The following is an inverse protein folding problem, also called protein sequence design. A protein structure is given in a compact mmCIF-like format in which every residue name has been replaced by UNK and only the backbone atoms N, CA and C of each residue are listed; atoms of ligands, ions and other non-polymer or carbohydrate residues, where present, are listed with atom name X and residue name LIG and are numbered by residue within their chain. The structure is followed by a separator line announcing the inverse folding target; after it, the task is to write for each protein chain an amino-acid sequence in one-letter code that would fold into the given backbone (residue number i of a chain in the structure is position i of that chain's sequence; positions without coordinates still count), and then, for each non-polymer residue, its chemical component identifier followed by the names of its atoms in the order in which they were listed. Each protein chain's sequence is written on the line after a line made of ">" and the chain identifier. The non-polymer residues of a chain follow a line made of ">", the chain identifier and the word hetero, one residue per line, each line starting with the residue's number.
data_IF_633753373814
#
_entry.id   IF_633753373814
#
_cell.length_a   1.000
_cell.length_b   1.000
_cell.length_c   1.000
_cell.angle_alpha   90.00
_cell.angle_beta   90.00
_cell.angle_gamma   90.00
#
_symmetry.space_group_name_H-M   'P 1'
#
loop_
_entity.id
_entity.type
_entity.pdbx_description
1 polymer ?
#
# COMPACT_ATOMS: atom_id res chain seq x y z
N UNK A 1 12.31 -10.74 7.89
CA UNK A 1 12.58 -11.65 8.30
C UNK A 1 13.98 -12.17 8.98
N UNK A 2 14.87 -11.63 8.29
CA UNK A 2 16.42 -11.43 8.24
C UNK A 2 17.13 -10.64 8.62
N UNK A 3 16.62 -9.53 9.16
CA UNK A 3 17.25 -8.41 9.58
C UNK A 3 17.61 -8.51 10.90
N UNK A 4 17.28 -9.46 12.04
CA UNK A 4 18.14 -9.63 13.25
C UNK A 4 19.56 -10.41 12.72
N UNK A 5 19.15 -11.42 12.13
CA UNK A 5 20.25 -12.14 11.77
C UNK A 5 21.25 -11.10 11.21
N UNK A 6 20.87 -10.58 9.82
CA UNK A 6 22.25 -9.66 9.39
C UNK A 6 22.84 -8.31 10.74
N UNK A 7 22.11 -8.06 11.40
CA UNK A 7 22.35 -7.31 12.53
C UNK A 7 23.75 -8.03 13.51
N UNK A 8 23.33 -9.54 14.16
CA UNK A 8 24.24 -10.12 14.56
C UNK A 8 25.68 -10.68 13.41
N UNK A 9 25.42 -11.12 12.39
CA UNK A 9 26.52 -11.67 11.46
C UNK A 9 27.44 -10.41 11.33
N UNK A 10 26.74 -8.87 11.16
CA UNK A 10 27.73 -7.65 11.03
C UNK A 10 28.70 -7.85 12.47
N UNK A 11 28.23 -8.45 13.46
CA UNK A 11 29.24 -8.45 14.43
C UNK A 11 29.89 -9.67 14.91
N UNK A 12 30.11 -10.46 13.55
CA UNK A 12 30.74 -11.42 14.00
C UNK A 12 30.47 -12.34 14.31
N UNK A 13 28.86 -12.90 14.71
CA UNK A 13 28.36 -13.69 15.41
C UNK A 13 27.62 -14.87 14.32
N UNK A 14 27.67 -16.00 13.83
CA UNK A 14 26.62 -16.93 12.89
C UNK A 14 25.51 -16.64 13.67
N UNK A 15 24.64 -16.67 12.43
CA UNK A 15 23.14 -17.39 12.80
C UNK A 15 22.10 -18.22 12.14
N UNK A 16 21.46 -18.42 12.45
CA UNK A 16 20.35 -19.51 11.88
C UNK A 16 19.03 -19.19 12.29
N UNK A 17 18.30 -18.70 10.81
CA UNK A 17 17.25 -17.31 10.51
C UNK A 17 16.55 -19.09 10.14
N UNK A 18 15.13 -19.29 11.03
CA UNK A 18 14.33 -20.74 10.64
C UNK A 18 13.39 -20.34 9.28
N UNK A 19 13.22 -20.77 8.19
CA UNK A 19 11.87 -20.44 7.49
C UNK A 19 11.23 -21.38 6.84
N UNK A 20 10.38 -21.09 6.61
CA UNK A 20 9.32 -21.72 6.35
C UNK A 20 9.31 -21.87 4.64
N UNK A 21 9.58 -23.32 4.11
CA UNK A 21 9.72 -23.74 2.72
C UNK A 21 9.40 -22.73 1.54
N UNK A 22 7.92 -21.95 1.83
CA UNK A 22 7.62 -21.14 0.95
C UNK A 22 8.53 -19.84 0.98
N UNK A 23 9.18 -19.51 1.84
CA UNK A 23 9.67 -18.50 2.18
C UNK A 23 11.50 -18.28 1.53
N UNK A 24 11.65 -19.53 1.82
CA UNK A 24 13.43 -19.54 0.87
C UNK A 24 13.87 -18.75 0.09
N UNK A 25 13.18 -18.56 -1.05
CA UNK A 25 13.66 -18.13 -2.03
C UNK A 25 13.63 -15.92 -1.93
N UNK A 26 12.39 -15.77 -0.82
CA UNK A 26 12.86 -14.39 -0.12
C UNK A 26 13.81 -14.31 0.39
N UNK A 27 13.71 -15.05 1.42
CA UNK A 27 15.15 -15.06 2.57
C UNK A 27 16.26 -14.77 1.30
N UNK A 28 16.87 -15.99 0.48
CA UNK A 28 17.58 -15.97 -0.32
C UNK A 28 17.86 -14.11 -0.80
N UNK A 29 16.48 -13.88 -1.59
CA UNK A 29 16.52 -11.93 -2.11
C UNK A 29 16.91 -11.20 -0.95
N UNK A 30 16.36 -11.19 0.13
CA UNK A 30 16.24 -10.12 1.19
C UNK A 30 17.65 -10.26 1.84
N UNK A 31 18.52 -10.94 1.57
CA UNK A 31 19.99 -11.25 2.32
C UNK A 31 20.75 -10.30 1.67
N UNK A 32 20.68 -10.48 -0.11
CA UNK A 32 21.11 -9.62 -1.31
C UNK A 32 21.07 -8.32 -0.93
N UNK A 33 19.72 -7.87 -0.22
CA UNK A 33 19.61 -6.36 -0.14
C UNK A 33 20.05 -5.82 1.52
N UNK A 34 20.06 -6.77 2.65
CA UNK A 34 21.12 -6.69 3.31
C UNK A 34 21.98 -6.45 3.31
N UNK A 35 23.27 -6.72 2.12
CA UNK A 35 24.41 -7.20 1.86
C UNK A 35 25.02 -8.31 2.68
N UNK A 36 24.16 -9.03 3.14
CA UNK A 36 24.85 -10.69 3.55
C UNK A 36 24.22 -11.57 3.11
N UNK A 37 24.86 -11.82 1.42
CA UNK A 37 24.34 -12.81 0.57
C UNK A 37 24.69 -14.26 0.63
N UNK A 38 25.66 -14.71 1.95
CA UNK A 38 25.47 -15.56 2.65
C UNK A 38 24.71 -16.03 4.08
N UNK A 39 23.43 -15.30 4.27
CA UNK A 39 22.91 -15.68 5.81
C UNK A 39 22.59 -17.15 5.58
N UNK A 40 23.12 -17.52 6.24
CA UNK A 40 22.47 -19.09 6.49
C UNK A 40 21.13 -19.28 7.23
N UNK A 41 20.05 -19.63 6.11
CA UNK A 41 18.79 -20.21 6.61
C UNK A 41 18.30 -21.55 7.15
N UNK A 42 17.65 -21.93 7.87
CA UNK A 42 17.12 -23.41 8.22
C UNK A 42 15.84 -24.07 7.73
N UNK A 43 16.03 -24.83 7.05
CA UNK A 43 14.48 -24.69 6.40
C UNK A 43 13.11 -25.42 7.35
N UNK A 44 12.56 -24.59 7.44
CA UNK A 44 11.26 -25.35 8.49
C UNK A 44 10.62 -26.19 7.05
N UNK A 45 10.27 -27.51 6.78
CA UNK A 45 9.17 -27.95 5.82
C UNK A 45 7.89 -27.55 5.91
N UNK A 46 7.23 -27.48 4.39
CA UNK A 46 5.61 -27.11 4.79
C UNK A 46 5.57 -25.57 5.22
N UNK A 47 4.17 -25.27 5.33
CA UNK A 47 3.67 -24.07 6.31
C UNK A 47 3.05 -24.98 7.48
N UNK A 48 3.83 -24.32 8.29
CA UNK A 48 3.42 -24.31 9.87
C UNK A 48 1.64 -24.45 10.30
N UNK A 49 1.04 -23.88 9.77
CA UNK A 49 -0.52 -23.25 10.10
C UNK A 49 -1.48 -24.83 9.19
N UNK A 50 -0.37 -25.52 8.77
CA UNK A 50 -1.18 -26.86 7.91
C UNK A 50 -0.55 -28.12 8.05
N UNK A 51 -0.10 -27.91 9.33
CA UNK A 51 0.65 -29.32 9.87
C UNK A 51 0.12 -29.42 10.93
N UNK A 52 -0.15 -31.00 11.62
CA UNK A 52 -0.04 -31.39 12.80
C UNK A 52 0.82 -31.23 13.39
N UNK A 53 0.28 -31.41 14.86
CA UNK A 53 1.93 -31.11 16.00
C UNK A 53 2.79 -31.95 15.64
N UNK A 54 2.16 -33.34 15.51
CA UNK A 54 3.31 -34.30 15.39
C UNK A 54 4.03 -34.22 13.86
N UNK A 55 3.59 -33.75 12.77
CA UNK A 55 4.32 -33.86 11.80
C UNK A 55 5.17 -32.53 11.80
N UNK A 56 4.84 -31.55 12.34
CA UNK A 56 5.49 -30.11 12.70
C UNK A 56 7.09 -30.69 13.79
N UNK A 57 6.77 -31.54 14.94
CA UNK A 57 7.71 -31.52 15.60
C UNK A 57 8.71 -32.79 14.55
N UNK A 58 8.21 -33.63 14.53
CA UNK A 58 9.21 -34.41 13.03
C UNK A 58 10.34 -33.63 12.38
N UNK A 59 9.30 -33.16 11.43
CA UNK A 59 10.18 -31.58 10.31
C UNK A 59 11.07 -30.77 11.40
N UNK A 60 10.94 -30.55 12.66
CA UNK A 60 11.99 -29.66 13.27
C UNK A 60 12.90 -30.45 13.84
N UNK A 61 12.75 -31.82 14.36
CA UNK A 61 13.53 -32.67 14.80
C UNK A 61 14.71 -33.61 13.70
N UNK A 62 13.96 -33.59 12.81
CA UNK A 62 14.52 -34.74 11.32
C UNK A 62 15.67 -33.71 10.35
N UNK A 63 14.99 -32.45 10.11
CA UNK A 63 15.45 -31.57 9.20
C UNK A 63 15.78 -30.12 9.88
N UNK A 64 14.84 -30.14 10.04
CA UNK A 64 15.67 -28.04 10.71
C UNK A 64 16.60 -27.97 11.77
N UNK A 65 16.50 -29.20 12.96
CA UNK A 65 17.52 -28.78 13.72
C UNK A 65 18.95 -29.16 12.91
N UNK A 66 19.21 -30.02 11.97
CA UNK A 66 20.39 -30.45 11.46
C UNK A 66 20.93 -29.07 10.90
N UNK A 67 20.33 -28.32 10.09
CA UNK A 67 20.18 -27.39 9.32
C UNK A 67 20.94 -26.02 10.23
N UNK A 68 20.27 -25.92 11.30
CA UNK A 68 20.32 -24.93 12.69
C UNK A 68 21.92 -25.29 12.86
N UNK A 69 22.25 -26.44 13.22
CA UNK A 69 24.10 -26.55 13.58
C UNK A 69 24.74 -26.85 12.83
N UNK A 70 24.39 -26.72 11.30
CA UNK A 70 25.26 -26.35 10.35
C UNK A 70 25.52 -25.22 10.08
N UNK A 71 24.58 -23.81 10.02
CA UNK A 71 24.45 -22.72 10.09
C UNK A 71 25.70 -22.44 11.22
N UNK A 72 25.70 -22.55 12.59
CA UNK A 72 25.92 -22.30 13.61
C UNK A 72 27.67 -22.61 13.66
N UNK A 73 27.79 -23.87 12.91
CA UNK A 73 28.99 -24.07 13.47
C UNK A 73 29.95 -24.39 12.04
N UNK A 74 29.92 -24.12 10.91
CA UNK A 74 29.85 -24.10 9.36
C UNK A 74 30.07 -23.18 9.03
N UNK A 75 31.33 -21.89 9.08
CA UNK A 75 31.39 -20.99 8.35
C UNK A 75 31.43 -20.83 6.68
N UNK A 76 29.88 -20.06 6.15
CA UNK A 76 29.81 -20.27 4.88
C UNK A 76 30.86 -19.94 3.60
N UNK A 77 30.98 -20.11 2.74
CA UNK A 77 32.02 -19.60 1.44
C UNK A 77 30.98 -18.36 1.26
N UNK A 78 32.35 -17.10 1.01
CA UNK A 78 31.83 -15.98 0.52
C UNK A 78 31.65 -15.88 -1.09
N UNK A 79 30.19 -15.57 -1.23
CA UNK A 79 29.97 -15.34 -2.92
C UNK A 79 30.38 -14.53 -3.24
N UNK A 80 31.19 -14.28 -4.12
CA UNK A 80 31.40 -13.13 -4.98
C UNK A 80 30.73 -11.76 -5.35
N UNK A 81 30.73 -10.69 -5.17
CA UNK A 81 29.43 -9.76 -5.90
C UNK A 81 29.54 -9.62 -7.65
N UNK A 82 28.48 -9.87 -7.89
CA UNK A 82 28.54 -9.54 -9.41
C UNK A 82 28.72 -8.03 -9.90
N UNK A 83 29.22 -7.76 -10.63
CA UNK A 83 29.43 -6.26 -10.87
C UNK A 83 27.99 -5.64 -11.96
N UNK A 84 27.49 -4.62 -10.64
CA UNK A 84 26.30 -4.09 -11.83
C UNK A 84 26.54 -3.09 -12.20
N UNK A 85 25.66 -2.93 -13.73
CA UNK A 85 26.55 -1.50 -14.24
C UNK A 85 25.85 -0.13 -13.24
N UNK A 86 26.61 0.84 -14.05
CA UNK A 86 26.24 2.37 -13.79
C UNK A 86 25.21 2.74 -13.94
N UNK A 87 24.73 3.62 -12.92
CA UNK A 87 23.58 4.51 -12.98
C UNK A 87 22.66 4.68 -14.13
N UNK A 88 23.82 5.14 -15.42
CA UNK A 88 23.49 5.82 -16.36
C UNK A 88 23.63 4.76 -17.30
N UNK A 89 24.58 3.87 -17.80
CA UNK A 89 24.93 2.78 -18.42
C UNK A 89 23.62 2.68 -19.22
N UNK A 90 23.95 2.36 -20.59
CA UNK A 90 22.97 1.64 -21.80
C UNK A 90 23.33 0.05 -21.70
N UNK A 91 22.36 -0.60 -20.55
CA UNK A 91 22.03 -1.93 -20.47
C UNK A 91 21.87 -2.53 -21.46
N UNK A 92 21.14 -1.97 -22.63
CA UNK A 92 20.26 -2.44 -23.56
C UNK A 92 19.99 -1.41 -24.97
N UNK A 93 20.41 -2.49 -26.06
CA UNK A 93 20.08 -1.39 -27.83
C UNK A 93 19.08 -2.35 -28.50
N UNK A 94 18.31 -1.35 -29.26
CA UNK A 94 17.37 -2.27 -30.06
C UNK A 94 16.07 -1.85 -30.37
N UNK A 95 15.38 -1.82 -31.18
CA UNK A 95 14.19 -1.78 -31.65
C UNK A 95 12.83 -1.89 -30.32
N UNK A 96 12.01 -1.46 -30.80
CA UNK A 96 11.05 -1.81 -29.19
C UNK A 96 10.40 -3.11 -28.72
N UNK A 97 10.35 -4.12 -30.15
CA UNK A 97 10.26 -5.69 -29.12
C UNK A 97 11.38 -6.15 -28.73
N UNK A 98 12.31 -5.80 -29.40
CA UNK A 98 14.15 -6.51 -28.56
C UNK A 98 13.93 -5.92 -27.01
N UNK A 99 13.85 -4.61 -27.02
CA UNK A 99 13.73 -3.92 -26.06
C UNK A 99 13.10 -4.55 -24.63
N UNK A 100 11.47 -4.52 -25.01
CA UNK A 100 10.39 -5.20 -24.32
C UNK A 100 10.75 -6.90 -24.14
N UNK A 101 11.54 -7.55 -25.03
CA UNK A 101 12.40 -8.72 -24.62
C UNK A 101 13.01 -9.37 -23.70
N UNK A 102 14.45 -8.18 -23.77
CA UNK A 102 15.31 -8.27 -23.11
C UNK A 102 14.37 -8.03 -21.38
N UNK A 103 13.87 -6.58 -21.29
CA UNK A 103 13.22 -6.72 -19.93
C UNK A 103 11.98 -7.42 -19.58
N UNK A 104 11.67 -8.24 -20.26
CA UNK A 104 10.74 -9.39 -20.01
C UNK A 104 11.95 -10.69 -19.49
N UNK A 105 12.77 -11.01 -20.04
CA UNK A 105 13.82 -12.15 -19.79
C UNK A 105 14.68 -11.79 -18.48
N UNK A 106 14.92 -10.38 -17.86
CA UNK A 106 15.39 -9.96 -16.94
C UNK A 106 14.63 -9.32 -15.99
N UNK A 107 12.98 -9.55 -15.92
CA UNK A 107 12.03 -9.40 -14.88
C UNK A 107 11.60 -7.71 -14.54
N UNK A 108 12.38 -6.60 -15.50
CA UNK A 108 11.92 -5.24 -15.37
C UNK A 108 10.70 -4.95 -15.75
N UNK A 109 10.36 -5.71 -16.42
CA UNK A 109 8.61 -5.12 -16.61
C UNK A 109 7.21 -5.74 -15.91
N UNK A 110 6.53 -5.24 -15.78
CA UNK A 110 5.43 -5.71 -14.94
C UNK A 110 4.55 -7.34 -15.67
N UNK A 111 5.27 -7.42 -16.79
CA UNK A 111 5.02 -8.11 -18.08
C UNK A 111 3.98 -7.51 -19.33
N UNK A 112 3.56 -6.52 -19.02
CA UNK A 112 3.59 -5.32 -20.21
C UNK A 112 4.62 -4.65 -20.77
N UNK A 113 4.33 -4.23 -22.25
CA UNK A 113 5.13 -3.55 -22.60
C UNK A 113 5.27 -2.53 -21.84
N UNK A 114 6.74 -2.15 -22.04
CA UNK A 114 7.64 -0.36 -21.63
C UNK A 114 7.64 0.69 -22.56
N UNK A 115 7.64 1.86 -22.58
CA UNK A 115 8.07 2.66 -23.24
C UNK A 115 9.63 2.53 -23.02
N UNK A 116 10.43 2.65 -24.06
CA UNK A 116 11.55 2.48 -23.27
C UNK A 116 12.45 3.66 -23.11
N UNK A 117 13.46 3.63 -21.51
CA UNK A 117 13.54 4.99 -21.26
C UNK A 117 14.76 5.53 -21.88
N UNK A 118 14.94 5.64 -22.77
CA UNK A 118 15.66 6.77 -23.58
C UNK A 118 16.44 7.96 -22.71
N UNK A 119 17.39 7.98 -23.11
CA UNK A 119 17.86 9.49 -22.03
C UNK A 119 17.12 10.68 -22.50
N UNK A 120 16.70 11.11 -23.48
CA UNK A 120 15.89 11.75 -23.87
C UNK A 120 14.91 11.99 -23.57
N UNK A 121 13.98 11.16 -23.60
CA UNK A 121 13.02 10.75 -22.45
C UNK A 121 13.13 10.71 -21.39
N UNK A 122 13.87 10.66 -20.18
CA UNK A 122 14.30 10.68 -19.27
C UNK A 122 14.46 12.14 -19.18
N UNK A 123 15.28 12.90 -19.44
CA UNK A 123 15.59 13.96 -19.67
C UNK A 123 14.33 14.77 -19.87
N UNK A 124 13.22 14.38 -20.62
CA UNK A 124 12.23 15.45 -20.61
C UNK A 124 11.44 15.23 -19.65
N UNK A 125 11.28 14.18 -19.25
CA UNK A 125 10.92 14.10 -17.32
C UNK A 125 11.73 14.86 -16.16
N UNK A 126 12.99 15.08 -16.36
CA UNK A 126 13.70 16.20 -15.00
C UNK A 126 13.26 17.06 -15.58
N UNK A 127 13.29 17.75 -16.85
CA UNK A 127 12.92 19.01 -17.21
C UNK A 127 11.37 20.08 -16.53
N UNK A 128 10.73 18.64 -16.06
CA UNK A 128 9.26 19.24 -14.68
C UNK A 128 10.09 19.32 -13.07
N UNK A 129 10.70 18.98 -12.94
CA UNK A 129 11.43 19.50 -11.52
C UNK A 129 12.66 20.12 -10.99
N UNK A 130 12.90 20.60 -10.31
CA UNK A 130 14.23 21.50 -9.80
C UNK A 130 14.75 20.98 -9.26
N UNK A 131 14.39 19.65 -8.62
CA UNK A 131 15.26 18.83 -7.94
C UNK A 131 16.53 18.03 -8.79
N UNK A 132 17.49 17.77 -8.56
CA UNK A 132 19.19 17.36 -8.74
C UNK A 132 18.52 15.64 -8.87
N UNK A 133 19.08 15.19 -10.54
CA UNK A 133 19.09 14.28 -10.68
C UNK A 133 19.45 12.65 -9.75
N UNK A 134 20.22 13.36 -9.63
CA UNK A 134 21.04 12.47 -8.16
C UNK A 134 20.91 12.47 -6.83
N UNK A 135 19.68 13.16 -6.20
CA UNK A 135 19.38 13.18 -5.02
C UNK A 135 18.60 12.01 -4.68
N UNK A 136 18.75 11.10 -3.33
CA UNK A 136 18.26 10.06 -3.04
C UNK A 136 17.22 10.74 -1.92
N UNK A 137 16.15 10.10 -2.24
CA UNK A 137 14.74 10.62 -1.70
C UNK A 137 14.65 10.13 -0.29
N UNK A 138 15.42 8.31 -0.21
CA UNK A 138 15.51 7.74 0.65
C UNK A 138 16.26 6.06 0.04
N UNK A 139 16.56 5.22 1.06
CA UNK A 139 16.60 3.67 1.00
C UNK A 139 15.57 2.87 0.76
N UNK A 140 14.90 2.65 -0.59
CA UNK A 140 14.30 1.55 -0.44
C UNK A 140 13.89 0.30 -0.07
N UNK A 141 13.14 -0.26 1.12
CA UNK A 141 13.40 -1.55 1.50
C UNK A 141 12.19 -3.00 0.37
N UNK A 142 12.53 -3.84 0.47
CA UNK A 142 13.67 -4.49 0.83
C UNK A 142 15.17 -4.43 0.02
N UNK A 143 14.80 -4.74 -0.89
CA UNK A 143 16.33 -4.51 -2.21
C UNK A 143 17.27 -3.45 -1.45
N UNK A 144 16.80 -2.67 -0.71
CA UNK A 144 17.56 -1.52 0.02
C UNK A 144 18.91 -0.72 -1.57
N UNK A 145 17.94 -0.24 -2.36
CA UNK A 145 18.19 0.78 -3.25
C UNK A 145 17.85 1.93 -3.13
N UNK A 146 18.96 2.98 -3.20
CA UNK A 146 18.66 4.36 -3.08
C UNK A 146 17.21 4.82 -4.52
N UNK A 147 16.26 5.61 -3.83
CA UNK A 147 15.19 5.92 -4.63
C UNK A 147 15.86 7.34 -4.99
N UNK A 148 16.33 7.67 -6.27
CA UNK A 148 16.69 8.73 -6.78
C UNK A 148 15.90 9.15 -7.89
N UNK A 149 15.62 11.23 -7.68
CA UNK A 149 14.93 11.35 -8.85
C UNK A 149 15.39 11.39 -10.42
N UNK A 150 16.20 10.38 -10.67
CA UNK A 150 17.08 9.94 -11.61
C UNK A 150 15.73 8.49 -12.00
N UNK A 151 15.67 7.66 -11.16
CA UNK A 151 15.00 6.22 -11.12
C UNK A 151 13.77 6.38 -11.09
N UNK A 152 13.13 7.98 -10.45
CA UNK A 152 11.98 8.03 -11.08
C UNK A 152 11.47 8.44 -12.04
N UNK A 153 12.34 9.27 -13.07
CA UNK A 153 11.88 9.52 -14.06
C UNK A 153 12.28 8.54 -15.28
N UNK A 154 13.02 6.96 -14.96
CA UNK A 154 13.37 5.99 -15.61
C UNK A 154 12.06 4.96 -15.39
N UNK A 155 11.68 4.91 -13.68
CA UNK A 155 10.09 4.38 -14.37
C UNK A 155 9.24 5.05 -14.63
N UNK A 156 9.28 6.35 -14.43
CA UNK A 156 7.97 7.03 -15.08
C UNK A 156 7.93 6.84 -16.58
N UNK A 157 9.11 7.01 -17.38
CA UNK A 157 9.33 6.72 -18.65
C UNK A 157 8.88 5.60 -19.14
N UNK A 158 8.78 4.53 -18.43
CA UNK A 158 8.74 3.24 -18.52
C UNK A 158 7.05 2.74 -18.50
N UNK A 159 6.57 3.33 -17.56
CA UNK A 159 5.02 3.06 -17.21
C UNK A 159 4.29 3.45 -18.19
N UNK A 160 4.64 4.81 -19.35
CA UNK A 160 3.89 5.25 -20.48
C UNK A 160 3.73 6.49 -19.65
N UNK A 161 3.82 7.33 -18.69
CA UNK A 161 3.76 8.53 -17.82
C UNK A 161 4.26 9.41 -18.78
N UNK A 162 3.59 11.22 -18.32
CA UNK A 162 4.11 11.99 -19.88
C UNK A 162 4.80 12.97 -18.48
N UNK A 163 5.85 13.59 -19.07
CA UNK A 163 6.89 14.59 -18.37
C UNK A 163 6.27 14.76 -17.34
N UNK A 164 4.97 15.95 -17.46
CA UNK A 164 4.44 16.60 -16.54
C UNK A 164 3.39 15.89 -15.54
N UNK A 165 3.74 14.83 -15.09
CA UNK A 165 3.09 13.96 -14.05
C UNK A 165 4.89 13.62 -13.43
N UNK A 166 5.88 14.02 -13.55
CA UNK A 166 6.80 14.24 -12.42
C UNK A 166 7.00 14.82 -11.29
N UNK A 167 5.86 15.76 -11.08
CA UNK A 167 5.82 16.34 -9.76
C UNK A 167 5.43 15.42 -8.87
N UNK A 168 4.31 14.76 -9.04
CA UNK A 168 3.58 13.93 -8.73
C UNK A 168 4.40 12.25 -8.58
N UNK A 169 5.53 11.92 -9.21
CA UNK A 169 5.97 10.67 -9.21
C UNK A 169 7.22 10.89 -7.87
N UNK A 170 7.43 12.28 -7.80
CA UNK A 170 8.55 12.78 -6.88
C UNK A 170 7.73 12.40 -5.79
N UNK A 171 6.62 13.05 -5.10
CA UNK A 171 5.71 13.08 -3.47
C UNK A 171 5.51 11.23 -3.41
N UNK A 172 4.62 10.91 -4.50
CA UNK A 172 4.63 9.28 -4.64
C UNK A 172 5.86 8.65 -4.30
N UNK A 173 7.01 9.06 -4.45
CA UNK A 173 8.21 8.56 -3.65
C UNK A 173 8.39 8.85 -2.59
N UNK A 174 8.28 10.07 -2.21
CA UNK A 174 8.66 10.57 -0.82
C UNK A 174 7.65 9.86 -0.04
N UNK A 175 6.26 9.76 -0.55
CA UNK A 175 5.86 8.62 0.30
C UNK A 175 5.69 7.10 0.48
N UNK A 176 6.43 6.74 -0.61
CA UNK A 176 7.15 5.26 -0.10
C UNK A 176 7.85 5.14 0.63
N UNK A 177 8.87 5.78 0.75
CA UNK A 177 9.75 6.05 1.44
C UNK A 177 9.83 6.65 3.34
N UNK A 178 8.59 7.22 3.41
CA UNK A 178 8.12 7.38 4.59
C UNK A 178 7.84 6.11 5.30
N UNK A 179 8.53 6.13 6.16
CA UNK A 179 8.66 5.07 7.67
C UNK A 179 7.23 4.81 8.04
N UNK A 180 6.26 5.47 8.34
CA UNK A 180 4.85 4.93 8.86
C UNK A 180 3.97 4.36 7.67
N UNK A 181 4.57 4.50 6.14
CA UNK A 181 3.62 3.84 4.94
C UNK A 181 4.34 2.31 5.13
N UNK A 182 5.53 1.97 5.79
CA UNK A 182 6.18 0.78 5.91
C UNK A 182 6.20 -0.15 4.18
N UNK A 183 6.94 0.41 3.22
CA UNK A 183 6.86 -0.33 2.09
C UNK A 183 7.55 -1.55 1.76
N UNK A 184 8.22 -1.77 3.17
CA UNK A 184 9.02 -3.28 3.76
C UNK A 184 7.75 -4.40 2.98
N UNK A 185 6.14 -4.06 3.76
CA UNK A 185 5.90 -4.92 3.70
C UNK A 185 4.72 -5.13 2.25
N UNK A 186 5.30 -4.50 1.39
CA UNK A 186 4.54 -4.72 0.19
C UNK A 186 3.99 -5.81 -0.42
N UNK A 187 5.27 -6.87 -0.20
CA UNK A 187 5.53 -8.46 -0.39
C UNK A 187 4.30 -8.98 0.11
N UNK A 188 3.67 -8.83 1.19
CA UNK A 188 3.26 -9.27 2.07
C UNK A 188 2.16 -10.23 1.17
N UNK A 189 1.89 -12.01 2.20
CA UNK A 189 0.63 -13.00 1.82
C UNK A 189 -0.42 -12.89 1.18
N UNK A 190 -1.58 -11.74 2.29
CA UNK A 190 -2.31 -11.10 1.87
C UNK A 190 -2.47 -10.36 0.27
N UNK A 191 -1.13 -10.16 -0.37
CA UNK A 191 -1.00 -9.24 -1.43
C UNK A 191 -2.20 -8.00 -1.85
N UNK A 192 -1.91 -7.06 -0.59
CA UNK A 192 -2.32 -5.62 -1.03
C UNK A 192 -2.11 -4.70 -1.13
N UNK A 193 -2.53 -3.56 -2.86
CA UNK A 193 -1.93 -3.16 -3.45
C UNK A 193 -2.16 -1.50 -2.67
N UNK A 194 -1.63 -0.49 -3.36
CA UNK A 194 -1.57 0.35 -2.72
C UNK A 194 -2.89 1.87 -4.07
N UNK A 195 -3.50 2.01 -2.75
CA UNK A 195 -4.36 3.22 -3.45
C UNK A 195 -3.66 4.41 -3.55
N UNK A 196 -3.33 5.39 -4.52
CA UNK A 196 -3.12 6.66 -4.60
C UNK A 196 -4.34 7.45 -4.93
N UNK A 197 -4.80 8.66 -3.45
CA UNK A 197 -5.85 9.36 -3.53
C UNK A 197 -5.01 10.82 -4.00
N UNK A 198 -5.76 11.08 -4.95
CA UNK A 198 -4.93 12.54 -5.77
C UNK A 198 -5.64 13.92 -5.64
N UNK A 199 -5.58 14.93 -4.93
CA UNK A 199 -6.18 16.46 -4.17
C UNK A 199 -5.10 17.29 -5.04
N UNK A 200 -6.52 18.80 -5.22
CA UNK A 200 -5.72 19.79 -5.89
C UNK A 200 -5.99 20.02 -7.31
N UNK A 201 -6.26 21.29 -7.56
CA UNK A 201 -5.90 21.73 -9.16
C UNK A 201 -5.42 20.87 -10.22
N UNK A 202 -4.27 19.91 -9.75
CA UNK A 202 -3.78 19.24 -10.78
C UNK A 202 -4.44 18.42 -11.55
N UNK A 203 -5.36 17.73 -10.51
CA UNK A 203 -6.36 17.18 -11.14
C UNK A 203 -7.15 17.32 -12.50
N UNK A 204 -7.38 18.69 -12.55
CA UNK A 204 -8.18 19.06 -13.39
C UNK A 204 -6.96 19.55 -14.38
N UNK A 205 -5.97 20.00 -14.18
CA UNK A 205 -4.52 20.75 -15.08
C UNK A 205 -4.09 19.38 -16.23
N UNK A 206 -3.72 18.31 -15.29
CA UNK A 206 -3.48 17.01 -15.97
C UNK A 206 -4.51 16.32 -16.61
N UNK A 207 -5.84 16.57 -16.21
CA UNK A 207 -6.84 15.56 -17.01
C UNK A 207 -7.16 14.11 -16.38
N UNK A 208 -7.20 14.50 -14.99
CA UNK A 208 -7.23 13.09 -14.28
C UNK A 208 -8.74 13.08 -14.73
N UNK A 209 -9.45 11.22 -14.67
CA UNK A 209 -10.37 11.47 -14.12
C UNK A 209 -10.65 11.10 -12.81
N UNK A 210 -11.96 11.63 -12.65
CA UNK A 210 -12.91 11.50 -10.74
C UNK A 210 -13.82 11.28 -11.23
N UNK A 211 -14.81 10.74 -12.12
CA UNK A 211 -15.81 10.62 -12.49
C UNK A 211 -16.74 9.44 -12.82
N UNK A 212 -16.88 8.90 -14.06
CA UNK A 212 -17.68 7.59 -14.63
C UNK A 212 -15.93 6.91 -14.44
N UNK A 213 -16.08 5.45 -13.84
CA UNK A 213 -15.15 4.67 -13.79
C UNK A 213 -13.64 5.36 -13.15
N UNK A 214 -14.10 6.34 -12.01
CA UNK A 214 -12.54 6.42 -10.97
C UNK A 214 -11.92 5.70 -10.07
N UNK A 215 -12.11 4.78 -11.02
CA UNK A 215 -11.31 3.37 -10.51
C UNK A 215 -10.60 2.17 -11.27
N UNK A 216 -10.80 2.44 -12.29
CA UNK A 216 -11.29 1.76 -13.83
C UNK A 216 -9.57 2.24 -14.67
N UNK A 217 -8.76 1.87 -15.44
CA UNK A 217 -8.43 1.93 -16.74
C UNK A 217 -9.08 2.36 -17.34
N UNK A 218 -7.88 3.18 -17.98
CA UNK A 218 -8.65 3.90 -19.49
C UNK A 218 -8.31 5.32 -19.58
N UNK A 219 -7.81 6.02 -18.25
CA UNK A 219 -7.86 7.47 -18.30
C UNK A 219 -6.16 7.43 -18.44
N UNK A 220 -5.04 7.69 -19.26
CA UNK A 220 -4.00 7.65 -19.26
C UNK A 220 -3.15 8.11 -17.85
N UNK A 221 -3.56 9.68 -17.30
CA UNK A 221 -2.68 10.17 -16.19
C UNK A 221 -3.30 9.13 -14.78
N UNK A 222 -4.71 8.85 -14.74
CA UNK A 222 -4.55 7.55 -13.38
C UNK A 222 -4.09 6.08 -14.17
N UNK A 223 -4.11 5.45 -15.02
CA UNK A 223 -3.71 4.51 -15.57
C UNK A 223 -1.87 4.14 -15.47
N UNK A 224 -1.51 5.51 -16.11
CA UNK A 224 0.24 5.16 -15.86
C UNK A 224 0.68 5.72 -14.97
N UNK A 225 0.54 6.40 -13.78
CA UNK A 225 0.90 6.55 -12.99
C UNK A 225 0.23 5.24 -11.92
N UNK A 226 -0.48 4.76 -11.77
CA UNK A 226 -0.95 3.53 -10.68
C UNK A 226 0.40 2.33 -11.09
N UNK A 227 0.30 2.47 -12.94
CA UNK A 227 0.91 1.58 -13.49
C UNK A 227 2.88 1.90 -12.78
N UNK A 228 3.21 3.18 -12.81
CA UNK A 228 4.60 3.33 -12.21
C UNK A 228 5.00 3.22 -10.78
N UNK A 229 3.76 3.02 -10.12
CA UNK A 229 3.40 2.62 -9.22
C UNK A 229 4.59 1.18 -8.36
N UNK A 230 3.58 0.12 -9.37
CA UNK A 230 4.10 -0.90 -9.57
C UNK A 230 5.12 -1.65 -10.37
N UNK A 231 5.83 -0.73 -10.91
CA UNK A 231 7.10 -0.97 -11.52
C UNK A 231 8.32 -0.23 -10.73
N UNK A 232 7.87 0.94 -10.18
CA UNK A 232 8.68 1.18 -8.99
C UNK A 232 9.07 0.35 -7.68
N UNK A 233 8.05 -0.26 -7.36
CA UNK A 233 7.93 -1.42 -6.42
C UNK A 233 8.92 -3.01 -6.58
N UNK A 234 8.71 -2.81 -8.08
CA UNK A 234 9.32 -3.87 -8.64
C UNK A 234 10.56 -4.16 -9.11
N UNK A 235 11.43 -2.59 -9.35
CA UNK A 235 12.48 -2.14 -10.15
C UNK A 235 13.63 -1.65 -8.87
N UNK A 236 12.72 -0.87 -8.12
CA UNK A 236 13.69 -0.18 -7.18
C UNK A 236 13.25 -0.94 -5.58
N UNK A 237 12.20 -1.06 -5.21
CA UNK A 237 11.81 -1.99 -3.98
C UNK A 237 12.37 -3.50 -4.02
N UNK A 238 12.17 -3.92 -5.41
CA UNK A 238 12.40 -5.14 -5.49
C UNK A 238 11.70 -6.16 -5.17
N UNK A 239 10.37 -5.72 -5.37
CA UNK A 239 9.24 -7.02 -5.25
C UNK A 239 8.40 -7.76 -5.89
N UNK A 240 9.36 -9.12 -6.69
CA UNK A 240 9.61 -9.49 -7.52
C UNK A 240 8.53 -10.93 -7.12
N UNK A 241 7.43 -10.94 -7.86
CA UNK A 241 6.92 -12.60 -7.57
C UNK A 241 7.61 -13.46 -7.38
N UNK A 242 7.28 -14.39 -6.60
CA UNK A 242 8.27 -15.72 -6.15
C UNK A 242 9.51 -15.08 -5.39
N UNK A 243 9.79 -14.20 -5.08
CA UNK A 243 11.15 -13.52 -4.47
C UNK A 243 10.37 -12.86 -3.35
N UNK A 244 10.36 -11.62 -3.19
CA UNK A 244 10.32 -10.53 -2.04
C UNK A 244 8.92 -10.46 -2.14
N UNK A 245 7.98 -10.29 -3.51
CA UNK A 245 6.60 -10.51 -3.33
C UNK A 245 5.95 -11.68 -2.87
N UNK A 246 5.39 -12.12 -1.94
CA UNK A 246 4.83 -13.00 -1.49
C UNK A 246 3.08 -13.36 -1.75
N UNK A 247 2.47 -12.48 -2.69
CA UNK A 247 1.21 -12.19 -2.56
C UNK A 247 0.51 -13.64 -2.70
N UNK A 248 -0.21 -14.07 -2.36
CA UNK A 248 -1.51 -15.49 -2.65
C UNK A 248 -2.35 -15.00 -3.48
N UNK A 249 -2.85 -14.32 -3.36
CA UNK A 249 -4.07 -13.31 -4.51
C UNK A 249 -3.29 -12.02 -4.46
N UNK A 250 -3.49 -11.33 -5.68
CA UNK A 250 -2.83 -9.99 -6.13
C UNK A 250 -3.87 -9.39 -7.33
N UNK A 251 -3.56 -7.63 -7.21
CA UNK A 251 -4.58 -6.99 -8.20
C UNK A 251 -3.42 -6.81 -9.15
N UNK A 252 -4.00 -6.12 -10.40
CA UNK A 252 -2.71 -5.51 -11.44
C UNK A 252 -2.25 -4.35 -10.94
N UNK A 253 -2.42 -3.25 -10.41
CA UNK A 253 -2.09 -2.28 -9.70
C UNK A 253 -3.16 -1.39 -9.95
N UNK A 254 -3.53 -0.73 -8.69
CA UNK A 254 -4.72 0.49 -8.29
C UNK A 254 -4.08 1.88 -9.33
N UNK A 255 -5.42 2.26 -10.08
CA UNK A 255 -4.95 3.34 -10.31
C UNK A 255 -5.09 4.90 -10.04
N UNK A 256 -5.24 5.73 -10.27
CA UNK A 256 -5.33 7.04 -8.97
C UNK A 256 -6.72 7.26 -9.08
N UNK A 257 -7.05 7.16 -7.41
CA UNK A 257 -8.59 7.52 -7.94
C UNK A 257 -7.99 9.33 -7.31
N UNK A 258 -8.10 10.03 -8.49
CA UNK A 258 -8.83 11.91 -8.01
C UNK A 258 -10.01 12.18 -7.65
N UNK A 259 -9.90 12.84 -6.53
CA UNK A 259 -10.86 13.47 -5.57
C UNK A 259 -11.78 14.33 -6.09
N UNK A 260 -13.10 14.57 -6.00
CA UNK A 260 -13.95 15.16 -6.82
C UNK A 260 -14.13 16.68 -5.86
N UNK A 261 -13.07 17.25 -5.84
CA UNK A 261 -12.87 18.37 -4.65
C UNK A 261 -14.40 19.73 -5.14
N UNK A 262 -14.82 19.49 -6.74
CA UNK A 262 -16.08 21.00 -6.66
C UNK A 262 -17.05 20.38 -6.10
N UNK A 263 -17.12 19.21 -5.71
CA UNK A 263 -18.76 18.48 -5.30
C UNK A 263 -18.66 19.27 -3.60
N UNK A 264 -17.25 19.24 -3.25
CA UNK A 264 -16.70 18.86 -1.83
C UNK A 264 -16.95 20.48 -1.71
N UNK A 265 -16.08 21.28 -1.85
CA UNK A 265 -16.11 22.50 -2.11
C UNK A 265 -17.78 23.41 -2.01
N UNK A 266 -18.47 22.73 -2.78
CA UNK A 266 -19.95 23.36 -3.28
C UNK A 266 -20.73 22.87 -2.20
N UNK A 267 -20.89 21.24 -1.18
CA UNK A 267 -21.44 20.94 0.43
C UNK A 267 -20.83 21.19 1.39
N UNK A 268 -19.52 22.43 1.28
CA UNK A 268 -18.54 22.87 2.47
C UNK A 268 -17.85 21.34 3.31
N UNK A 269 -17.77 20.43 2.32
CA UNK A 269 -16.74 18.85 3.12
C UNK A 269 -15.20 19.04 2.77
N UNK A 270 -14.63 18.97 3.47
CA UNK A 270 -13.56 18.76 3.30
C UNK A 270 -12.22 17.67 2.70
N UNK A 271 -12.16 18.04 1.72
CA UNK A 271 -10.90 16.84 1.11
C UNK A 271 -10.00 16.18 1.73
N UNK A 272 -9.51 15.24 1.20
CA UNK A 272 -8.87 14.27 1.81
C UNK A 272 -7.58 14.73 2.65
N UNK A 273 -7.14 15.64 1.64
CA UNK A 273 -5.83 16.34 2.16
C UNK A 273 -5.90 16.81 2.95
N UNK A 274 -7.15 18.03 3.30
CA UNK A 274 -7.10 18.99 4.58
C UNK A 274 -6.99 17.71 5.88
N UNK A 275 -8.00 16.76 5.76
CA UNK A 275 -8.02 15.05 6.80
C UNK A 275 -6.46 14.94 7.10
N UNK A 276 -5.32 14.67 5.97
CA UNK A 276 -4.10 14.94 6.38
C UNK A 276 -2.84 15.42 6.76
N UNK A 277 -3.59 16.68 6.73
CA UNK A 277 -2.91 18.02 7.55
C UNK A 277 -2.23 19.23 6.60
N UNK A 278 -3.04 18.91 5.38
CA UNK A 278 -2.27 19.97 3.83
C UNK A 278 -3.90 21.43 4.02
N UNK A 279 -3.52 22.44 3.02
CA UNK A 279 -3.84 23.45 3.46
C UNK A 279 -5.00 23.17 1.94
N UNK A 280 -6.43 23.36 1.99
CA UNK A 280 -7.16 23.02 0.81
C UNK A 280 -7.17 23.99 -0.37
N UNK A 281 -6.63 23.21 -1.16
CA UNK A 281 -6.40 24.10 -3.10
C UNK A 281 -4.74 23.19 -2.98
N UNK A 282 -4.02 22.59 -2.17
CA UNK A 282 -2.64 22.11 -2.08
C UNK A 282 -3.09 20.99 -2.98
N UNK A 283 -2.11 20.79 -3.87
CA UNK A 283 -1.91 19.60 -4.65
C UNK A 283 -1.13 18.55 -4.12
N UNK A 284 -1.82 17.24 -3.46
CA UNK A 284 -1.45 16.71 -2.83
C UNK A 284 -1.14 15.05 -2.90
N UNK A 285 -0.98 13.76 -2.73
CA UNK A 285 -1.04 12.66 -2.97
C UNK A 285 -1.22 12.12 -1.27
N UNK A 286 -2.08 11.05 -0.96
CA UNK A 286 -2.53 10.67 -0.09
C UNK A 286 -1.77 8.75 -0.48
N UNK A 287 -1.24 8.05 0.43
CA UNK A 287 -1.15 6.80 -0.22
C UNK A 287 -1.36 5.88 0.77
N UNK A 288 -2.19 4.45 0.44
CA UNK A 288 -2.36 3.60 1.43
C UNK A 288 -2.16 2.42 0.72
N UNK A 289 -2.35 1.37 1.53
CA UNK A 289 -2.33 -0.34 1.22
C UNK A 289 -3.69 -0.85 1.50
N UNK A 290 -4.33 -1.56 0.77
CA UNK A 290 -5.55 -2.15 1.04
C UNK A 290 -5.18 -4.10 0.18
N UNK A 291 -6.13 -4.85 0.77
CA UNK A 291 -6.02 -5.72 0.89
C UNK A 291 -7.18 -6.31 -0.12
N UNK A 292 -7.99 -5.68 -0.29
CA UNK A 292 -9.23 -5.93 -0.87
C UNK A 292 -10.11 -4.84 -0.75
N UNK A 293 -11.87 -4.93 -0.69
CA UNK A 293 -12.51 -4.39 -1.31
C UNK A 293 -14.03 -4.72 -2.38
N UNK A 294 -14.93 -3.70 -1.96
CA UNK A 294 -16.26 -3.93 -3.04
C UNK A 294 -16.81 -2.95 -3.28
N UNK A 295 -17.52 -2.92 -4.50
CA UNK A 295 -18.98 -2.12 -4.57
C UNK A 295 -19.57 -2.24 -4.10
N UNK A 296 -20.04 -0.82 -3.30
CA UNK A 296 -21.94 -1.45 -2.90
C UNK A 296 -22.96 -0.89 -3.72
N UNK A 297 -24.09 -1.06 -4.50
CA UNK A 297 -24.68 -0.49 -5.50
C UNK A 297 -25.80 0.27 -4.83
N UNK A 298 -26.43 1.18 -5.75
CA UNK A 298 -27.67 1.34 -5.28
C UNK A 298 -27.82 1.32 -3.90
N UNK A 299 -27.06 2.80 -2.96
CA UNK A 299 -27.49 3.44 -1.96
C UNK A 299 -28.27 4.14 -2.02
N UNK A 300 -29.74 3.87 -1.64
CA UNK A 300 -31.06 4.65 -1.90
C UNK A 300 -31.95 5.09 -0.83
N UNK A 301 -31.93 6.35 -1.03
CA UNK A 301 -32.51 6.83 0.18
C UNK A 301 -32.87 8.52 -0.06
N UNK A 302 -33.29 9.37 0.68
CA UNK A 302 -33.47 10.70 0.53
C UNK A 302 -33.05 11.73 1.96
N UNK A 303 -32.76 11.08 2.69
CA UNK A 303 -31.99 11.06 4.27
C UNK A 303 -30.99 10.54 4.50
N UNK A 304 -29.55 11.20 4.93
CA UNK A 304 -28.77 10.54 5.43
C UNK A 304 -28.95 8.52 6.45
N UNK A 305 -30.10 8.78 7.44
CA UNK A 305 -30.43 7.76 8.08
C UNK A 305 -30.99 6.63 7.08
N UNK A 306 -31.61 6.66 6.08
CA UNK A 306 -31.57 5.89 5.37
C UNK A 306 -30.68 5.80 4.15
N UNK A 307 -29.83 6.03 4.04
CA UNK A 307 -28.35 5.54 3.17
C UNK A 307 -27.36 5.23 3.99
N UNK A 308 -26.85 5.13 5.31
CA UNK A 308 -26.05 5.37 6.03
C UNK A 308 -25.53 3.83 6.60
N UNK A 309 -26.76 3.27 7.01
CA UNK A 309 -26.83 1.77 6.98
C UNK A 309 -26.09 1.31 5.91
N UNK A 310 -26.67 1.45 4.74
CA UNK A 310 -25.57 0.25 4.02
C UNK A 310 -24.50 0.97 4.00
N UNK A 311 -23.57 1.65 3.98
CA UNK A 311 -22.41 2.12 4.11
C UNK A 311 -22.02 1.42 5.00
N UNK A 312 -22.79 1.27 6.98
CA UNK A 312 -21.76 0.83 7.77
C UNK A 312 -22.30 -0.56 7.33
N UNK A 313 -23.33 -1.56 7.18
CA UNK A 313 -23.10 -3.11 6.94
C UNK A 313 -21.87 -3.24 5.89
N UNK A 314 -21.66 -2.53 4.71
CA UNK A 314 -20.56 -2.57 3.75
C UNK A 314 -19.07 -2.54 4.13
N UNK A 315 -19.17 -1.45 5.32
CA UNK A 315 -17.94 -1.59 6.08
C UNK A 315 -17.23 -2.81 7.03
N UNK A 316 -18.54 -3.35 7.89
CA UNK A 316 -18.31 -3.85 8.20
C UNK A 316 -18.10 -5.90 7.78
N UNK A 317 -18.62 -5.85 6.45
CA UNK A 317 -18.52 -7.04 5.56
C UNK A 317 -16.97 -7.04 5.11
N UNK A 318 -16.52 -5.83 4.88
CA UNK A 318 -15.24 -5.89 4.14
C UNK A 318 -14.11 -5.69 4.62
N UNK A 319 -14.28 -4.95 5.93
CA UNK A 319 -13.21 -4.76 7.09
C UNK A 319 -13.39 -6.39 8.12
N UNK A 320 -13.60 -7.53 7.63
CA UNK A 320 -14.06 -8.41 8.89
C UNK A 320 -12.49 -8.85 9.40
N UNK A 321 -11.53 -9.51 8.22
CA UNK A 321 -10.19 -9.96 8.84
C UNK A 321 -9.30 -8.98 9.31
N UNK A 322 -9.32 -7.61 9.03
CA UNK A 322 -8.65 -6.41 9.20
C UNK A 322 -8.74 -5.98 10.46
N UNK A 323 -10.14 -6.09 11.05
CA UNK A 323 -10.11 -6.01 12.72
C UNK A 323 -9.04 -6.35 13.50
N UNK A 324 -8.09 -7.73 12.95
CA UNK A 324 -6.99 -8.22 13.94
C UNK A 324 -6.41 -6.42 14.08
N UNK A 325 -6.30 -5.62 13.24
CA UNK A 325 -5.60 -4.79 13.23
C UNK A 325 -6.29 -3.07 14.25
N UNK A 326 -7.47 -3.77 13.79
CA UNK A 326 -8.33 -2.62 15.28
C UNK A 326 -7.32 -3.08 16.31
N UNK A 327 -7.01 -4.09 16.70
CA UNK A 327 -6.42 -4.71 18.29
C UNK A 327 -5.06 -5.36 18.19
N UNK A 328 -4.88 -6.47 18.57
CA UNK A 328 -3.25 -7.12 18.14
C UNK A 328 -2.65 -6.85 17.70
N UNK A 329 -2.03 -6.67 16.47
CA UNK A 329 -0.58 -6.32 16.21
C UNK A 329 -0.95 -5.20 15.57
N UNK A 330 -1.72 -4.42 15.31
CA UNK A 330 -2.41 -3.53 14.53
C UNK A 330 -2.24 -2.36 15.73
N UNK A 331 -2.71 -2.25 16.62
CA UNK A 331 -2.83 -0.91 17.69
C UNK A 331 -3.47 -0.16 17.56
N UNK A 332 -4.50 0.08 17.06
CA UNK A 332 -5.85 1.37 16.15
C UNK A 332 -5.51 1.40 15.12
N UNK A 333 -4.33 0.90 14.24
CA UNK A 333 -4.10 1.17 12.98
C UNK A 333 -4.83 1.19 11.95
N UNK A 334 -6.17 0.63 11.78
CA UNK A 334 -7.23 0.80 10.81
C UNK A 334 -7.40 1.54 10.44
N UNK A 335 -7.50 1.89 9.06
CA UNK A 335 -8.56 2.82 8.52
C UNK A 335 -9.14 2.66 7.08
N UNK A 336 -9.92 2.15 7.33
CA UNK A 336 -11.13 1.87 6.07
C UNK A 336 -11.73 3.28 5.32
N UNK A 337 -11.36 2.68 4.35
CA UNK A 337 -11.72 3.71 3.28
C UNK A 337 -13.22 3.60 2.62
N UNK A 338 -13.99 4.37 2.79
CA UNK A 338 -15.19 4.92 1.56
C UNK A 338 -15.17 5.85 1.11
N UNK A 339 -15.51 5.45 -0.17
CA UNK A 339 -15.52 5.94 -1.41
C UNK A 339 -16.72 6.00 -1.71
N UNK A 340 -17.76 7.65 -1.72
CA UNK A 340 -19.24 7.72 -2.22
C UNK A 340 -19.06 8.42 -3.20
N UNK A 341 -19.94 8.38 -3.83
CA UNK A 341 -20.48 8.83 -5.47
C UNK A 341 -21.04 10.00 -4.90
N UNK A 342 -20.34 11.65 -6.23
CA UNK A 342 -21.07 13.31 -5.59
C UNK A 342 -22.18 13.00 -5.30
N UNK A 343 -23.65 12.15 -5.85
CA UNK A 343 -24.89 11.81 -5.60
C UNK A 343 -25.36 11.43 -4.05
N UNK A 344 -24.29 10.78 -3.51
CA UNK A 344 -25.26 9.91 -2.30
C UNK A 344 -23.77 11.81 -1.16
N UNK A 345 -23.00 11.72 -1.53
CA UNK A 345 -22.45 13.03 -0.41
C UNK A 345 -23.45 14.42 -0.55
N UNK A 346 -23.83 14.67 -1.58
CA UNK A 346 -24.87 15.75 -1.69
C UNK A 346 -25.89 15.69 -1.07
N UNK A 347 -26.16 14.53 -1.05
CA UNK A 347 -27.76 13.95 -0.58
C UNK A 347 -27.49 14.23 0.60
N UNK A 348 -26.43 13.79 1.58
CA UNK A 348 -26.27 13.79 2.72
C UNK A 348 -25.53 15.35 3.37
N UNK A 349 -25.32 15.88 3.00
CA UNK A 349 -25.18 17.83 2.68
C UNK A 349 -26.29 18.20 2.90
N UNK A 350 -27.40 17.84 1.86
CA UNK A 350 -28.42 18.63 1.81
C UNK A 350 -29.14 18.33 3.36
N UNK A 351 -29.21 17.93 3.98
CA UNK A 351 -29.60 17.14 5.07
C UNK A 351 -28.89 17.93 6.39
N UNK A 352 -28.35 18.72 5.96
CA UNK A 352 -27.11 19.19 7.42
C UNK A 352 -26.20 18.54 7.70
N UNK A 353 -25.84 17.61 7.22
CA UNK A 353 -24.76 16.54 7.90
C UNK A 353 -23.25 16.56 7.12
N UNK A 354 -22.34 17.31 8.34
CA UNK A 354 -20.81 17.14 7.99
C UNK A 354 -20.28 15.73 7.50
N UNK A 355 -19.06 15.52 6.86
CA UNK A 355 -18.03 14.36 7.09
C UNK A 355 -17.90 13.75 7.82
N UNK A 356 -17.85 14.70 8.98
CA UNK A 356 -17.14 14.42 10.70
C UNK A 356 -18.90 13.87 11.34
N UNK A 357 -20.08 14.36 10.63
CA UNK A 357 -21.00 13.41 11.14
C UNK A 357 -21.26 11.80 10.49
N UNK A 358 -20.47 12.00 9.66
CA UNK A 358 -20.82 10.19 8.43
C UNK A 358 -19.48 9.52 9.54
N UNK A 359 -18.71 10.03 9.27
CA UNK A 359 -17.50 9.53 10.39
C UNK A 359 -17.79 8.51 11.87
N UNK A 360 -18.59 9.93 12.53
CA UNK A 360 -19.45 9.80 13.80
C UNK A 360 -20.45 8.18 13.47
N UNK A 361 -21.43 8.49 12.44
CA UNK A 361 -22.30 7.58 12.32
C UNK A 361 -21.61 6.20 12.33
N UNK A 362 -20.69 5.85 11.45
CA UNK A 362 -19.96 4.39 10.98
C UNK A 362 -19.66 4.10 12.18
N UNK A 363 -18.74 5.17 12.93
CA UNK A 363 -18.31 4.54 14.84
C UNK A 363 -19.12 4.05 15.48
N UNK A 364 -20.48 4.56 15.50
CA UNK A 364 -21.30 4.03 16.27
C UNK A 364 -22.08 3.14 15.58
N UNK A 365 -22.38 2.90 14.17
CA UNK A 365 -23.20 1.79 13.25
C UNK A 365 -22.43 0.46 12.93
N UNK A 366 -21.09 0.90 12.83
CA UNK A 366 -20.36 0.02 11.60
C UNK A 366 -19.50 -1.07 13.25
N UNK A 367 -20.62 -1.52 13.79
CA UNK A 367 -20.02 -2.55 15.09
C UNK A 367 -20.55 -3.93 15.29
N UNK A 368 -20.27 -4.92 15.78
CA UNK A 368 -20.06 -5.93 15.56
C UNK A 368 -20.54 -6.82 17.54
N UNK A 369 -21.12 -7.62 17.25
CA UNK A 369 -21.12 -8.26 18.94
C UNK A 369 -19.44 -8.92 19.28
N UNK A 370 -19.47 -8.21 20.37
CA UNK A 370 -17.98 -8.48 20.99
C UNK A 370 -17.68 -10.24 20.72
N UNK A 371 -18.99 -11.16 21.19
CA UNK A 371 -18.46 -12.63 21.08
C UNK A 371 -17.91 -12.95 19.58
N UNK A 372 -18.91 -12.22 18.84
CA UNK A 372 -18.39 -12.42 16.87
C UNK A 372 -16.37 -11.96 17.15
N UNK A 373 -16.38 -10.55 17.41
CA UNK A 373 -15.11 -10.02 17.56
C UNK A 373 -13.98 -10.96 18.21
N UNK A 374 -14.33 -11.33 19.67
CA UNK A 374 -13.59 -12.38 20.29
C UNK A 374 -13.14 -13.89 19.37
N UNK A 375 -14.19 -13.98 19.07
CA UNK A 375 -14.14 -15.36 18.29
C UNK A 375 -13.34 -15.21 16.99
N UNK A 376 -13.45 -13.81 16.26
CA UNK A 376 -12.14 -13.63 14.85
C UNK A 376 -11.31 -13.80 15.16
N UNK A 377 -10.58 -12.81 16.64
CA UNK A 377 -9.83 -12.69 16.93
C UNK A 377 -9.14 -13.79 17.52
N UNK A 378 -9.93 -15.09 18.26
CA UNK A 378 -9.27 -16.13 18.96
C UNK A 378 -9.06 -17.44 17.84
N UNK A 379 -9.99 -17.72 16.97
CA UNK A 379 -10.01 -18.63 16.42
C UNK A 379 -9.29 -18.86 14.78
N UNK A 380 -9.53 -17.30 14.53
CA UNK A 380 -8.50 -17.00 13.03
C UNK A 380 -7.76 -15.96 13.36
N UNK A 381 -7.20 -15.64 14.37
CA UNK A 381 -5.14 -14.74 14.41
C UNK A 381 -4.67 -15.29 15.30
N UNK A 382 -3.29 -15.31 15.38
CA UNK A 382 -1.92 -15.65 15.34
C UNK A 382 -2.17 -15.88 17.37
N UNK A 383 -2.53 -14.80 17.72
CA UNK A 383 -2.28 -14.62 19.59
C UNK A 383 -3.02 -15.51 20.28
N UNK A 384 -4.16 -16.70 19.67
CA UNK A 384 -4.55 -17.53 20.57
C UNK A 384 -5.44 -17.51 21.18
N UNK A 385 -5.78 -17.36 22.98
CA UNK A 385 -6.87 -16.85 23.52
C UNK A 385 -6.81 -14.88 23.22
N UNK A 386 -8.32 -14.53 22.83
CA UNK A 386 -8.73 -13.34 22.95
C UNK A 386 -9.79 -12.72 23.63
N UNK A 387 -9.74 -12.33 24.83
CA UNK A 387 -10.34 -11.37 25.68
C UNK A 387 -10.24 -10.07 25.96
N UNK A 388 -11.43 -9.29 25.42
CA UNK A 388 -11.53 -7.61 25.69
C UNK A 388 -11.53 -6.92 26.89
N UNK A 389 -11.54 -8.17 27.65
CA UNK A 389 -11.54 -7.44 29.51
C UNK A 389 -10.36 -7.24 29.73
N UNK A 390 -9.89 -8.23 29.20
CA UNK A 390 -7.76 -8.08 29.99
C UNK A 390 -7.59 -7.44 29.06
N UNK A 391 -7.56 -7.11 27.66
CA UNK A 391 -7.10 -6.00 27.30
C UNK A 391 -7.10 -4.68 27.13
N UNK A 392 -8.59 -4.51 27.68
CA UNK A 392 -8.86 -3.42 28.28
C UNK A 392 -8.04 -2.90 29.44
N UNK A 393 -8.68 -3.90 30.61
CA UNK A 393 -7.94 -3.79 32.12
C UNK A 393 -5.93 -4.01 32.38
N UNK A 394 -5.60 -4.31 30.70
CA UNK A 394 -4.30 -3.77 30.41
C UNK A 394 -3.98 -3.12 29.71
N UNK A 395 -4.75 -1.72 29.48
CA UNK A 395 -4.70 -0.83 28.76
C UNK A 395 -4.18 -0.56 27.80
N UNK A 396 -3.67 -2.11 26.77
CA UNK A 396 -3.65 -2.17 25.44
C UNK A 396 -4.91 -1.70 24.47
N UNK A 397 -6.23 -1.62 24.76
CA UNK A 397 -7.14 -1.11 23.90
C UNK A 397 -7.95 -0.19 24.66
N UNK A 398 -8.76 0.70 23.69
CA UNK A 398 -9.44 1.69 24.41
C UNK A 398 -10.76 1.22 25.49
N UNK A 399 -11.09 2.09 26.62
CA UNK A 399 -12.02 1.28 27.50
C UNK A 399 -13.41 0.64 26.51
N UNK A 400 -13.96 1.58 25.67
CA UNK A 400 -15.06 1.29 25.10
C UNK A 400 -15.36 0.14 24.41
N UNK A 401 -14.36 -1.02 24.36
CA UNK A 401 -14.30 -2.43 23.55
C UNK A 401 -14.85 -3.17 24.86
N UNK A 402 -14.73 -2.81 26.00
CA UNK A 402 -15.79 -3.88 27.30
C UNK A 402 -16.36 -2.33 27.90
N UNK A 403 -17.49 -2.25 27.46
CA UNK A 403 -18.27 -1.41 28.42
C UNK A 403 -18.74 -2.23 29.13
N UNK A 404 -19.58 -3.84 29.34
CA UNK A 404 -20.31 -4.40 29.88
C UNK A 404 -19.62 -5.90 29.58
N UNK A 405 -19.93 -6.94 30.24
CA UNK A 405 -19.37 -8.38 30.08
C UNK A 405 -20.89 -8.82 29.52
N UNK A 406 -21.97 -8.03 28.45
CA UNK A 406 -22.67 -8.29 27.76
C UNK A 406 -22.11 -9.63 26.62
N UNK A 407 -22.23 -10.38 26.15
CA UNK A 407 -21.65 -10.33 25.02
C UNK A 407 -22.15 -10.11 23.34
N UNK A 408 -23.62 -9.68 23.71
CA UNK A 408 -24.04 -8.87 22.59
C UNK A 408 -23.73 -7.51 22.41
N UNK A 409 -22.87 -7.26 23.40
CA UNK A 409 -22.42 -5.78 23.25
C UNK A 409 -22.26 -5.21 22.10
N UNK A 410 -22.35 -4.06 21.50
CA UNK A 410 -21.55 -3.97 19.89
C UNK A 410 -19.94 -2.82 20.55
N UNK A 411 -19.01 -3.80 19.70
CA UNK A 411 -18.09 -3.17 19.80
C UNK A 411 -17.22 -2.42 18.59
N UNK A 412 -17.09 -1.60 18.52
CA UNK A 412 -16.40 -0.42 17.26
C UNK A 412 -15.38 -1.60 16.79
N UNK A 413 -15.19 -1.01 15.47
CA UNK A 413 -14.27 -2.04 14.44
C UNK A 413 -13.00 -0.93 14.34
N UNK A 414 -13.07 0.07 15.06
CA UNK A 414 -12.21 1.21 14.94
C UNK A 414 -11.65 1.74 16.25
N UNK A 415 -10.78 3.04 16.72
CA UNK A 415 -10.97 3.52 17.84
C UNK A 415 -11.40 4.91 17.90
N UNK A 416 -11.16 5.51 16.75
CA UNK A 416 -12.14 6.98 16.93
C UNK A 416 -12.35 7.07 15.34
N UNK A 417 -13.82 7.86 15.77
CA UNK A 417 -14.91 8.17 14.04
C UNK A 417 -13.36 8.79 13.22
N UNK A 418 -12.99 9.72 13.48
CA UNK A 418 -11.79 10.09 12.35
C UNK A 418 -10.28 8.94 11.66
N UNK A 419 -10.64 7.80 12.30
CA UNK A 419 -9.95 6.43 11.67
C UNK A 419 -10.62 5.81 10.92
N UNK A 420 -11.81 6.67 10.20
CA UNK A 420 -12.64 6.42 8.76
C UNK A 420 -12.16 7.58 8.03
N UNK A 421 -11.77 6.83 6.79
CA UNK A 421 -11.57 7.59 5.59
C UNK A 421 -12.73 7.78 4.69
N UNK A 422 -12.80 9.25 4.24
CA UNK A 422 -14.12 8.99 3.83
C UNK A 422 -13.79 9.95 2.43
N UNK A 423 -13.81 9.27 1.01
CA UNK A 423 -13.30 10.29 0.03
C UNK A 423 -14.50 10.26 -1.08
N UNK A 424 -15.12 11.80 -1.78
CA UNK A 424 -15.99 11.79 -2.44
C UNK A 424 -15.37 11.62 -3.90
N UNK A 425 -15.91 10.58 -5.21
CA UNK A 425 -15.57 10.42 -6.56
C UNK A 425 -16.65 9.32 -7.16
N UNK A 426 -16.36 9.19 -8.04
CA UNK A 426 -17.16 8.79 -9.10
C UNK A 426 -18.19 9.39 -9.87
N UNK A 427 -19.47 8.63 -10.35
CA UNK A 427 -20.06 8.95 -11.05
C UNK A 427 -21.18 10.04 -10.93
N UNK A 428 -21.26 10.91 -11.18
CA UNK A 428 -22.19 12.11 -10.68
C UNK A 428 -24.04 12.10 -10.57
N UNK A 429 -24.15 10.71 -11.13
CA UNK A 429 -25.37 10.26 -11.49
C UNK A 429 -25.62 9.01 -10.86
N UNK A 430 -25.14 8.16 -10.05
CA UNK A 430 -25.13 6.63 -9.43
C UNK A 430 -24.87 7.14 -8.66
N UNK A 431 -25.38 6.37 -7.44
CA UNK A 431 -25.66 6.39 -5.92
C UNK A 431 -24.87 5.20 -5.55
N UNK A 432 -23.74 4.75 -6.17
CA UNK A 432 -23.18 4.10 -5.50
C UNK A 432 -21.84 4.27 -4.55
N UNK A 433 -21.15 3.47 -3.92
CA UNK A 433 -20.28 3.37 -2.68
C UNK A 433 -18.98 2.47 -3.02
N UNK A 434 -17.66 2.76 -2.61
CA UNK A 434 -16.99 1.43 -2.45
C UNK A 434 -16.15 1.54 -1.43
N UNK A 435 -15.92 -0.08 -0.65
CA UNK A 435 -15.01 0.51 0.23
C UNK A 435 -13.78 -0.81 0.51
N UNK A 436 -13.06 0.14 1.05
CA UNK A 436 -11.57 -0.68 0.92
C UNK A 436 -11.15 -1.12 2.34
N UNK A 437 -10.59 -2.26 1.99
CA UNK A 437 -10.21 -3.37 3.43
C UNK A 437 -8.61 -2.47 3.90
N UNK A 438 -8.42 -1.97 4.73
CA UNK A 438 -7.27 -1.57 4.89
C UNK A 438 -6.33 -2.17 5.30
N UNK A 439 -4.87 -2.38 5.12
CA UNK A 439 -4.04 -3.20 5.87
C UNK A 439 -3.00 -2.90 6.76
N UNK A 440 -3.79 -1.38 7.55
CA UNK A 440 -3.29 -0.31 8.91
C UNK A 440 -1.51 -0.68 8.56
N UNK A 441 -1.04 -0.42 9.78
CA UNK A 441 0.47 -0.04 9.73
C UNK A 441 1.28 -1.13 8.64
N UNK A 442 0.67 -2.04 7.67
CA UNK A 442 1.44 -2.76 6.48
C UNK A 442 0.81 -2.03 5.38
N UNK A 443 1.14 -0.37 5.52
CA UNK A 443 0.49 0.40 4.84
C UNK A 443 -0.40 1.40 5.34
N UNK A 444 0.29 2.05 6.16
CA UNK A 444 -0.28 2.95 6.65
C UNK A 444 -0.94 4.30 5.97
N UNK A 445 -2.07 5.27 6.17
CA UNK A 445 -1.96 6.50 5.17
C UNK A 445 -0.77 7.34 5.49
N UNK A 446 -0.19 7.57 4.17
CA UNK A 446 0.73 9.21 4.64
C UNK A 446 0.16 9.77 3.14
N UNK A 447 0.24 11.18 3.55
CA UNK A 447 -0.01 12.25 2.63
C UNK A 447 1.99 12.96 2.50
N UNK A 448 1.63 13.44 1.12
CA UNK A 448 2.92 14.02 0.66
C UNK A 448 2.36 14.90 -0.30
N UNK A 449 3.14 16.83 -0.15
CA UNK A 449 2.33 17.81 -0.90
C UNK A 449 3.09 17.32 -2.25
N UNK A 450 2.55 17.74 -3.38
CA UNK A 450 3.02 18.32 -4.85
C UNK A 450 3.68 19.34 -5.07
N UNK A 451 5.19 19.50 -4.80
CA UNK A 451 6.04 20.72 -5.64
C UNK A 451 6.05 20.71 -6.99
N UNK A 452 5.54 21.99 -7.43
CA UNK A 452 5.84 21.87 -8.66
C UNK A 452 6.53 23.08 -9.22
N UNK A 453 7.50 22.76 -10.39
CA UNK A 453 8.29 23.58 -10.66
C UNK A 453 7.80 24.95 -10.64
N UNK A 454 8.50 26.21 -10.27
CA UNK A 454 8.46 27.40 -10.83
C UNK A 454 8.11 27.96 -11.98
N UNK A 455 8.22 27.29 -13.06
CA UNK A 455 7.95 27.34 -14.76
C UNK A 455 6.85 26.18 -15.13
N UNK A 456 5.70 25.81 -13.97
CA UNK A 456 5.04 24.76 -14.51
C UNK A 456 3.68 25.73 -15.33
N UNK A 457 3.43 26.41 -15.36
CA UNK A 457 2.33 26.75 -16.31
C UNK A 457 3.07 27.25 -17.52
N UNK A 458 4.16 27.13 -17.72
CA UNK A 458 4.78 27.81 -18.75
C UNK A 458 5.42 26.31 -19.75
N UNK A 459 5.63 25.05 -18.88
CA UNK A 459 5.81 23.81 -19.17
C UNK A 459 5.14 23.23 -19.82
N UNK A 460 3.75 23.21 -18.88
CA UNK A 460 2.32 23.04 -19.44
C UNK A 460 1.79 23.32 -20.62
N UNK A 461 1.79 24.44 -20.69
CA UNK A 461 1.47 25.27 -22.00
C UNK A 461 2.31 24.46 -22.98
N UNK A 462 3.75 24.23 -22.79
CA UNK A 462 4.45 23.80 -24.06
C UNK A 462 4.09 22.91 -24.52
N UNK A 463 4.00 21.27 -23.68
CA UNK A 463 3.05 20.39 -23.92
C UNK A 463 2.00 20.08 -24.56
N UNK A 464 1.20 21.60 -24.58
CA UNK A 464 -0.44 21.62 -25.24
C UNK A 464 0.01 21.59 -26.47
N UNK A 465 0.84 22.00 -27.19
CA UNK A 465 1.33 22.85 -28.59
C UNK A 465 1.27 21.23 -29.49
#
# INVERSE_FOLDING_TARGET
>A
MLRASAVCEAAGYPTASLVCEGFMRQAAATSVGLGFPNIAVALVPGHVGTQSKEELRRNILEVTTARVIENLTVTPAVKGVSSEPGARDIIFKGGFKAVNRFFYENEFSDGLPIVPPTREEVESFLSFTERDAEEVLGIVLPDNRAATIWSIAVNGVMAGCRPEYMPILVALIEGMCDPEYGVEHSGNTPGGDTLIILNGPIVKQLGFNYTQGALRDGFLPNTSIGRFWRLYLRNVAGFLPHKNDKATYGNTWRVVLAENEDVLQKIGWEPTSVEMGFAAGDNTVTIARYTGGGSLSSVSGSTPEQMLPYLADSVQRFNNWQITFTTSHGNGTLRPLVVISPIVAETIAKAGWSKSDVKRYLFEHARRPAWEFERQLRDWNIRGVWDLEEDVRMARIPKMFHESDDPNRLVPIVWEPEDFMIAVSGDPLRNNAYVFAHNAFLGYPVGKKIQLSRDWERLLAAERR
#
